data_IF_175457039982
#
_entry.id   IF_175457039982
#
_cell.length_a   1.000
_cell.length_b   1.000
_cell.length_c   1.000
_cell.angle_alpha   90.00
_cell.angle_beta   90.00
_cell.angle_gamma   90.00
#
_symmetry.space_group_name_H-M   'P 1'
#
loop_
_entity.id
_entity.type
_entity.pdbx_description
1 polymer ?
#
# COMPACT_ATOMS: atom_id res chain seq x y z
N UNK A 1 29.27 -0.29 -6.06
CA UNK A 1 28.75 -1.22 -5.15
C UNK A 1 28.00 -1.75 -6.09
N UNK A 2 26.59 -3.43 -5.77
CA UNK A 2 25.82 -3.55 -6.39
C UNK A 2 24.85 -2.53 -6.51
N UNK A 3 23.39 -2.76 -7.52
CA UNK A 3 22.30 -1.96 -7.38
C UNK A 3 21.58 -3.11 -6.15
N UNK A 4 20.58 -2.26 -5.73
CA UNK A 4 18.96 -2.81 -4.63
C UNK A 4 18.51 -3.76 -6.18
N UNK A 5 18.18 -4.95 -5.13
CA UNK A 5 17.24 -5.38 -5.90
C UNK A 5 15.67 -5.64 -5.16
N UNK A 6 14.93 -5.60 -6.66
CA UNK A 6 13.23 -5.61 -6.49
C UNK A 6 12.35 -6.55 -6.79
N UNK A 7 11.86 -6.91 -6.08
CA UNK A 7 11.04 -8.23 -6.76
C UNK A 7 9.73 -8.11 -6.43
N UNK A 8 9.09 -8.34 -7.82
CA UNK A 8 7.42 -7.85 -7.66
C UNK A 8 7.31 -9.42 -8.04
N UNK A 9 6.29 -9.67 -7.08
CA UNK A 9 5.47 -10.91 -6.64
C UNK A 9 3.98 -10.26 -7.36
N UNK A 10 3.68 -11.27 -8.43
CA UNK A 10 2.09 -10.60 -9.08
C UNK A 10 2.78 -9.79 -10.61
N UNK A 11 2.72 -10.64 -11.66
CA UNK A 11 3.06 -9.50 -13.23
C UNK A 11 1.70 -8.68 -13.55
N UNK A 12 0.40 -8.35 -12.86
CA UNK A 12 0.04 -7.92 -13.36
C UNK A 12 0.13 -6.29 -13.74
N UNK A 13 -1.47 -5.87 -13.59
CA UNK A 13 -1.37 -4.17 -14.06
C UNK A 13 -0.37 -3.31 -12.85
N UNK A 14 -0.99 -3.37 -11.63
CA UNK A 14 0.12 -3.07 -10.77
C UNK A 14 1.61 -3.44 -10.73
N UNK A 15 1.99 -4.41 -10.96
CA UNK A 15 3.40 -4.96 -11.13
C UNK A 15 4.23 -4.41 -12.21
N UNK A 16 3.27 -4.35 -13.32
CA UNK A 16 4.22 -3.81 -14.50
C UNK A 16 4.56 -2.37 -14.30
N UNK A 17 3.16 -1.42 -13.32
CA UNK A 17 3.78 -0.21 -13.43
C UNK A 17 4.56 -0.20 -12.44
N UNK A 18 4.55 -0.86 -11.39
CA UNK A 18 5.73 -1.12 -10.59
C UNK A 18 6.95 -0.85 -10.82
N UNK A 19 7.19 -1.97 -12.26
CA UNK A 19 8.93 -2.08 -12.46
C UNK A 19 8.67 -1.32 -13.21
N UNK A 20 7.90 -0.19 -14.18
CA UNK A 20 8.70 0.94 -14.65
C UNK A 20 8.58 2.04 -14.08
N UNK A 21 8.61 2.30 -12.84
CA UNK A 21 8.19 3.38 -11.93
C UNK A 21 9.49 3.03 -11.60
N UNK A 22 10.08 2.04 -10.56
CA UNK A 22 11.70 1.53 -9.98
C UNK A 22 12.08 1.73 -11.03
N UNK A 23 12.65 1.67 -12.44
CA UNK A 23 13.23 1.79 -13.60
C UNK A 23 13.38 3.15 -14.09
N UNK A 24 12.67 3.97 -13.61
CA UNK A 24 12.48 5.33 -14.01
C UNK A 24 13.04 6.51 -12.80
N UNK A 25 12.89 5.99 -11.71
CA UNK A 25 13.26 6.90 -10.25
C UNK A 25 14.46 5.33 -10.26
N UNK A 26 15.43 4.66 -11.03
CA UNK A 26 16.65 4.12 -10.81
C UNK A 26 16.86 3.66 -9.37
N UNK A 27 15.40 3.24 -8.74
CA UNK A 27 15.94 2.13 -7.45
C UNK A 27 16.16 1.31 -7.49
N UNK A 28 17.10 0.62 -8.53
CA UNK A 28 16.90 -0.52 -8.49
C UNK A 28 17.07 -1.78 -9.94
N UNK A 29 17.65 -3.02 -9.64
CA UNK A 29 17.19 -3.73 -10.78
C UNK A 29 16.06 -4.94 -10.00
N UNK A 30 15.15 -5.13 -11.43
CA UNK A 30 13.40 -5.74 -10.82
C UNK A 30 13.50 -7.37 -11.08
N UNK A 31 13.54 -8.11 -10.73
CA UNK A 31 12.33 -9.21 -10.99
C UNK A 31 10.71 -8.98 -10.86
N UNK A 32 10.56 -8.98 -11.78
CA UNK A 32 9.01 -9.59 -12.20
C UNK A 32 8.67 -11.22 -11.89
N UNK A 33 7.96 -11.41 -10.59
CA UNK A 33 7.34 -12.69 -10.82
C UNK A 33 6.00 -13.16 -10.79
N UNK A 34 5.73 -14.25 -11.29
CA UNK A 34 4.00 -14.57 -11.72
C UNK A 34 3.88 -16.02 -11.94
N UNK A 35 3.14 -16.65 -11.99
CA UNK A 35 2.64 -17.98 -11.67
C UNK A 35 2.04 -18.17 -13.44
N UNK A 36 2.42 -17.11 -14.12
CA UNK A 36 1.72 -17.44 -15.22
C UNK A 36 2.48 -17.18 -16.16
N UNK A 37 3.37 -18.56 -17.10
CA UNK A 37 4.30 -18.86 -17.98
C UNK A 37 4.18 -17.76 -19.48
N UNK A 38 5.18 -16.80 -19.51
CA UNK A 38 5.54 -15.64 -20.27
C UNK A 38 5.31 -14.27 -20.45
N UNK A 39 4.10 -13.91 -19.01
CA UNK A 39 3.84 -12.78 -18.50
C UNK A 39 5.19 -11.93 -17.89
N UNK A 40 5.35 -12.12 -17.05
CA UNK A 40 6.65 -11.87 -16.30
C UNK A 40 7.67 -11.69 -17.55
N UNK A 41 8.36 -12.69 -18.34
CA UNK A 41 9.07 -12.09 -18.95
C UNK A 41 8.44 -10.86 -20.13
N UNK A 42 7.67 -11.48 -20.87
CA UNK A 42 7.08 -10.23 -21.71
C UNK A 42 7.13 -8.85 -21.52
N UNK A 43 6.40 -8.53 -20.30
CA UNK A 43 6.64 -7.18 -19.26
C UNK A 43 7.92 -6.92 -19.28
N UNK A 44 8.68 -8.06 -18.51
CA UNK A 44 9.95 -7.33 -17.78
C UNK A 44 11.19 -6.79 -19.48
N UNK A 45 10.74 -7.59 -20.59
CA UNK A 45 11.28 -7.01 -21.75
C UNK A 45 10.83 -5.71 -22.78
N UNK A 46 9.50 -5.62 -22.80
CA UNK A 46 9.02 -4.49 -22.96
C UNK A 46 9.79 -3.46 -22.14
N UNK A 47 9.64 -3.81 -21.13
CA UNK A 47 10.39 -2.51 -19.83
C UNK A 47 11.57 -2.21 -20.11
N UNK A 48 12.63 -3.08 -20.17
CA UNK A 48 13.76 -3.19 -20.95
C UNK A 48 14.09 -2.35 -22.09
N UNK A 49 13.07 -2.61 -23.07
CA UNK A 49 13.17 -2.03 -24.31
C UNK A 49 12.73 -0.12 -24.37
N UNK A 50 12.41 -0.11 -23.87
CA UNK A 50 11.60 1.65 -22.76
C UNK A 50 13.25 2.21 -22.55
N UNK A 51 14.14 0.84 -21.80
CA UNK A 51 14.97 1.84 -21.39
C UNK A 51 16.14 2.41 -22.06
N UNK A 52 16.46 2.66 -22.84
CA UNK A 52 17.51 3.03 -24.04
C UNK A 52 16.36 4.66 -24.24
N UNK A 53 15.11 5.05 -24.18
CA UNK A 53 14.39 5.77 -24.49
C UNK A 53 14.32 6.74 -23.15
N UNK A 54 13.82 6.15 -21.97
CA UNK A 54 14.17 6.52 -20.88
C UNK A 54 14.96 6.90 -19.81
N UNK A 55 16.15 6.49 -20.06
CA UNK A 55 17.41 6.88 -19.85
C UNK A 55 17.44 6.26 -18.41
N UNK A 56 17.57 5.06 -18.47
CA UNK A 56 17.75 3.89 -16.65
C UNK A 56 18.15 2.42 -17.61
N UNK A 57 19.64 1.91 -16.46
CA UNK A 57 20.19 0.77 -16.67
C UNK A 57 19.82 -0.18 -16.03
N UNK A 58 18.64 -0.23 -15.00
CA UNK A 58 17.95 -1.44 -14.69
C UNK A 58 17.92 -1.89 -15.15
N UNK A 59 17.85 -3.43 -14.60
CA UNK A 59 17.94 -4.64 -14.76
C UNK A 59 16.57 -4.87 -14.69
N UNK A 60 16.00 -5.41 -16.17
CA UNK A 60 14.09 -5.98 -15.91
C UNK A 60 14.56 -7.08 -16.29
N UNK A 61 13.83 -8.25 -15.30
CA UNK A 61 13.76 -9.79 -15.30
C UNK A 61 13.01 -10.18 -15.45
N UNK A 62 11.57 -11.16 -16.26
CA UNK A 62 10.77 -12.09 -15.95
C UNK A 62 11.01 -13.10 -15.28
N UNK A 63 10.56 -14.21 -13.68
CA UNK A 63 10.19 -15.24 -13.75
C UNK A 63 9.17 -16.21 -13.20
N UNK A 64 9.15 -17.64 -13.44
CA UNK A 64 8.10 -17.92 -12.93
C UNK A 64 8.70 -19.04 -11.47
N UNK A 65 9.89 -19.01 -11.10
CA UNK A 65 10.71 -19.57 -9.57
C UNK A 65 10.70 -18.43 -8.68
N UNK A 66 10.19 -18.82 -7.88
CA UNK A 66 10.91 -18.02 -6.26
C UNK A 66 12.07 -17.93 -6.35
N UNK A 67 13.30 -18.69 -6.74
CA UNK A 67 14.86 -18.60 -6.81
C UNK A 67 14.93 -17.40 -7.16
N UNK A 68 14.48 -16.95 -8.21
CA UNK A 68 14.77 -15.60 -8.74
C UNK A 68 14.80 -14.07 -7.73
N UNK A 69 13.60 -14.74 -6.68
CA UNK A 69 13.84 -13.52 -5.61
C UNK A 69 14.91 -13.55 -5.03
N UNK A 70 15.49 -14.41 -4.99
CA UNK A 70 17.18 -14.87 -3.71
C UNK A 70 18.08 -13.31 -3.89
N UNK A 71 18.17 -12.58 -2.71
CA UNK A 71 19.01 -11.87 -2.50
C UNK A 71 18.18 -10.01 -2.66
N UNK A 72 16.84 -9.76 -2.86
CA UNK A 72 15.99 -9.03 -2.66
C UNK A 72 16.09 -8.22 -1.56
N UNK A 73 16.50 -6.79 -1.66
CA UNK A 73 16.69 -6.00 -0.86
C UNK A 73 14.63 -5.10 -0.45
N UNK A 74 14.43 -5.56 -1.05
CA UNK A 74 12.88 -5.53 -1.48
C UNK A 74 11.81 -6.10 -1.80
N UNK A 75 10.53 -6.42 -1.59
CA UNK A 75 9.77 -7.37 -1.71
C UNK A 75 8.21 -6.80 -2.33
N UNK A 76 7.78 -6.63 -3.19
CA UNK A 76 6.28 -6.07 -3.52
C UNK A 76 5.52 -7.30 -3.87
N UNK A 77 4.72 -7.19 -3.00
CA UNK A 77 3.08 -8.67 -3.41
C UNK A 77 2.37 -7.70 -3.51
N UNK A 78 2.05 -8.19 -5.20
CA UNK A 78 0.52 -7.90 -5.37
C UNK A 78 -0.44 -9.35 -6.21
N UNK A 79 0.11 -10.16 -5.92
CA UNK A 79 -0.53 -11.46 -6.39
C UNK A 79 -1.47 -11.68 -5.25
N UNK A 80 -2.35 -12.11 -6.11
CA UNK A 80 -3.80 -12.74 -5.45
C UNK A 80 -4.92 -12.32 -6.93
N UNK A 81 -6.29 -12.51 -6.34
CA UNK A 81 -7.33 -12.26 -7.35
C UNK A 81 -7.79 -11.55 -6.73
N UNK A 82 -8.60 -10.11 -7.62
CA UNK A 82 -9.29 -9.07 -7.51
C UNK A 82 -10.73 -10.32 -7.50
N UNK A 83 -11.71 -9.43 -6.53
CA UNK A 83 -12.98 -9.47 -6.46
C UNK A 83 -13.83 -9.89 -8.08
N UNK A 84 -14.52 -10.98 -8.01
CA UNK A 84 -15.70 -11.35 -8.91
C UNK A 84 -16.99 -11.04 -9.10
N UNK A 85 -17.60 -11.18 -10.28
CA UNK A 85 -18.80 -11.20 -10.04
C UNK A 85 -19.60 -12.26 -9.58
N UNK A 86 -20.23 -12.52 -8.42
CA UNK A 86 -20.78 -13.74 -7.74
C UNK A 86 -19.73 -14.04 -6.77
N UNK A 87 -18.74 -13.67 -6.26
CA UNK A 87 -17.82 -14.11 -5.32
C UNK A 87 -17.83 -13.42 -4.23
N UNK A 88 -18.19 -14.27 -2.93
CA UNK A 88 -18.55 -13.61 -1.82
C UNK A 88 -17.22 -13.16 -1.02
N UNK A 89 -17.27 -12.54 -0.29
CA UNK A 89 -15.90 -11.86 0.79
C UNK A 89 -15.30 -12.68 1.44
N UNK A 90 -16.12 -14.18 1.97
CA UNK A 90 -14.98 -14.80 2.86
C UNK A 90 -14.56 -16.14 0.96
N UNK A 91 -15.42 -16.20 0.29
CA UNK A 91 -14.32 -17.03 -1.24
C UNK A 91 -12.83 -16.38 -1.25
N UNK A 92 -13.40 -14.54 -1.26
CA UNK A 92 -12.00 -13.69 -1.68
C UNK A 92 -10.98 -13.97 -0.88
N UNK A 93 -11.17 -13.98 0.68
CA UNK A 93 -10.13 -14.22 1.64
C UNK A 93 -9.65 -15.76 1.44
N UNK A 94 -10.69 -16.72 1.73
CA UNK A 94 -9.89 -17.76 1.22
C UNK A 94 -9.23 -18.21 0.41
N UNK A 95 -9.19 -17.55 -0.59
CA UNK A 95 -8.29 -17.49 -1.97
C UNK A 95 -6.82 -16.79 -1.45
N UNK A 96 -7.19 -15.62 -1.23
CA UNK A 96 -5.97 -14.57 -1.21
C UNK A 96 -5.54 -15.53 0.26
N UNK A 97 -5.46 -15.97 1.20
CA UNK A 97 -4.81 -16.79 2.31
C UNK A 97 -3.93 -17.27 1.88
N UNK A 98 -4.34 -18.69 1.01
CA UNK A 98 -3.07 -19.54 0.39
C UNK A 98 -2.65 -19.17 -0.66
N UNK A 99 -2.84 -17.48 -1.44
CA UNK A 99 -1.29 -17.31 -2.24
C UNK A 99 -0.91 -16.56 -1.13
N UNK A 100 -1.05 -15.74 -0.50
CA UNK A 100 -0.15 -15.18 0.66
C UNK A 100 0.74 -16.57 1.66
N UNK A 101 0.66 -17.55 1.75
CA UNK A 101 0.83 -18.47 2.96
C UNK A 101 2.17 -19.06 1.66
N UNK A 102 1.45 -18.98 0.07
CA UNK A 102 2.70 -19.44 -0.71
C UNK A 102 3.67 -18.95 -1.27
N UNK A 103 3.35 -17.63 -1.04
CA UNK A 103 4.07 -15.85 -1.17
C UNK A 103 5.19 -16.24 -0.22
N UNK A 104 4.57 -15.98 1.25
CA UNK A 104 5.33 -15.79 2.24
C UNK A 104 6.41 -17.33 2.22
N UNK A 105 6.28 -18.43 2.24
CA UNK A 105 7.00 -19.10 1.73
C UNK A 105 8.32 -19.16 0.75
N UNK A 106 7.79 -18.31 -0.06
CA UNK A 106 8.86 -18.58 -0.98
C UNK A 106 9.62 -16.94 -0.78
N UNK A 107 9.40 -16.51 -0.11
CA UNK A 107 10.23 -15.34 0.48
C UNK A 107 11.01 -15.36 1.65
N UNK A 108 10.44 -16.31 2.73
CA UNK A 108 10.99 -17.07 3.67
C UNK A 108 12.23 -18.14 3.10
N UNK A 109 12.17 -18.71 2.26
CA UNK A 109 13.18 -19.43 1.85
C UNK A 109 14.16 -18.98 0.97
N UNK A 110 13.94 -17.84 -0.05
CA UNK A 110 14.89 -17.20 -0.87
C UNK A 110 15.28 -15.77 -0.71
N UNK A 111 14.98 -14.87 0.68
CA UNK A 111 14.92 -13.22 0.51
C UNK A 111 14.57 -13.16 2.18
N UNK A 112 15.32 -13.65 3.09
CA UNK A 112 14.30 -13.56 4.25
C UNK A 112 14.94 -12.56 5.13
N UNK A 113 15.91 -11.63 4.51
CA UNK A 113 16.17 -10.12 4.94
C UNK A 113 15.38 -8.82 4.63
N UNK A 114 14.98 -9.83 3.73
CA UNK A 114 13.69 -8.28 2.67
C UNK A 114 12.83 -7.15 3.66
N UNK A 115 13.04 -6.02 3.13
CA UNK A 115 11.85 -4.97 2.87
C UNK A 115 10.13 -5.79 2.21
N UNK A 116 8.94 -6.07 2.52
CA UNK A 116 8.37 -6.89 2.38
C UNK A 116 7.23 -5.92 2.22
N UNK A 117 6.14 -5.48 0.92
CA UNK A 117 5.41 -4.08 0.93
C UNK A 117 4.04 -5.17 0.47
N UNK A 118 2.73 -5.27 1.07
CA UNK A 118 2.16 -6.16 0.60
C UNK A 118 0.60 -5.02 0.22
N UNK A 119 0.50 -5.29 -1.16
CA UNK A 119 -0.90 -4.78 -1.78
C UNK A 119 -2.07 -5.90 -2.30
N UNK A 120 -1.89 -6.96 -1.68
CA UNK A 120 -3.15 -7.86 -1.66
C UNK A 120 -4.31 -7.10 -0.94
N UNK A 121 -5.79 -7.55 -1.38
CA UNK A 121 -6.64 -6.93 -0.73
C UNK A 121 -7.45 -8.71 -0.42
N UNK A 122 -8.01 -8.37 0.88
CA UNK A 122 -8.25 -7.55 2.25
C UNK A 122 -7.24 -7.13 2.77
N UNK A 123 -6.29 -6.00 2.18
CA UNK A 123 -4.70 -5.99 2.69
C UNK A 123 -4.55 -6.00 4.08
N UNK A 124 -5.71 -5.41 5.10
CA UNK A 124 -5.22 -5.46 6.53
C UNK A 124 -5.03 -6.76 7.23
N UNK A 125 -5.56 -8.07 6.49
CA UNK A 125 -5.64 -9.57 7.00
C UNK A 125 -4.74 -9.69 6.10
N UNK A 126 -4.21 -9.62 4.80
CA UNK A 126 -3.21 -10.21 3.84
C UNK A 126 -2.04 -9.96 4.26
N UNK A 127 -1.73 -8.35 4.71
CA UNK A 127 -0.40 -8.32 5.28
C UNK A 127 -0.13 -9.10 6.56
N UNK A 128 -0.80 -9.40 7.23
CA UNK A 128 -0.51 -10.23 8.77
C UNK A 128 -0.14 -11.91 8.47
N UNK A 129 -1.32 -12.41 7.33
CA UNK A 129 -0.77 -13.42 6.88
C UNK A 129 0.12 -13.60 5.91
N UNK A 130 0.67 -12.93 5.30
CA UNK A 130 2.24 -12.62 4.60
C UNK A 130 3.44 -12.61 5.75
N UNK A 131 2.97 -11.93 6.63
CA UNK A 131 4.08 -11.85 8.05
C UNK A 131 4.30 -13.24 8.65
N UNK A 132 3.21 -13.56 9.16
CA UNK A 132 3.28 -15.16 9.86
C UNK A 132 3.99 -16.07 8.68
N UNK A 133 3.57 -16.12 7.61
CA UNK A 133 3.66 -17.29 6.64
C UNK A 133 5.34 -16.96 5.84
N UNK A 134 5.70 -15.66 6.14
CA UNK A 134 7.36 -15.15 5.64
C UNK A 134 8.16 -15.50 6.93
N UNK A 135 7.79 -15.15 8.51
CA UNK A 135 8.82 -15.49 9.68
C UNK A 135 9.19 -14.40 9.67
N UNK A 136 8.93 -13.66 8.87
CA UNK A 136 10.18 -12.08 8.79
C UNK A 136 9.24 -10.95 10.13
N UNK A 137 10.74 -10.65 11.09
CA UNK A 137 9.81 -9.41 12.10
C UNK A 137 9.12 -8.37 11.31
N UNK A 138 8.24 -7.99 12.37
CA UNK A 138 6.70 -7.31 11.48
C UNK A 138 7.02 -5.78 11.62
N UNK A 139 8.82 -5.37 11.99
CA UNK A 139 9.04 -4.55 10.97
C UNK A 139 9.57 -4.57 9.40
N UNK A 140 9.88 -5.30 9.40
CA UNK A 140 9.80 -5.74 8.00
C UNK A 140 8.92 -6.04 6.96
N UNK A 141 7.78 -6.05 7.36
CA UNK A 141 6.33 -6.31 7.00
C UNK A 141 5.30 -5.11 6.98
N UNK A 142 5.23 -4.70 5.61
CA UNK A 142 3.77 -3.61 6.13
C UNK A 142 2.87 -3.85 4.74
N UNK A 143 2.02 -3.50 5.34
CA UNK A 143 0.82 -2.68 3.77
C UNK A 143 0.83 -1.42 3.49
N UNK A 144 0.37 -1.33 1.87
CA UNK A 144 0.14 -0.32 1.09
C UNK A 144 -1.13 0.22 1.59
N UNK A 145 -1.31 0.78 2.27
CA UNK A 145 -3.01 1.14 2.22
C UNK A 145 -3.08 2.79 2.75
N UNK A 146 -3.09 3.49 3.76
CA UNK A 146 -3.00 5.24 3.72
C UNK A 146 -2.32 5.99 3.26
N UNK A 147 -1.02 5.84 2.45
CA UNK A 147 -0.38 6.14 1.41
C UNK A 147 -1.16 6.76 0.58
N UNK A 148 -1.60 5.26 -0.41
CA UNK A 148 -2.90 5.71 -1.31
C UNK A 148 -4.00 6.72 -0.64
N UNK A 149 -4.63 6.25 0.47
CA UNK A 149 -5.79 6.60 0.68
C UNK A 149 -6.01 8.34 0.79
N UNK A 150 -4.54 8.60 1.52
CA UNK A 150 -3.94 9.99 1.68
C UNK A 150 -3.81 10.49 0.54
N UNK A 151 -3.08 10.09 -0.49
CA UNK A 151 -2.97 10.51 -1.95
C UNK A 151 -4.19 10.63 -2.58
N UNK A 152 -5.28 10.13 -2.65
CA UNK A 152 -6.74 10.29 -2.97
C UNK A 152 -6.86 11.73 -2.45
N UNK A 153 -6.69 11.80 -1.22
CA UNK A 153 -7.48 12.90 -0.19
C UNK A 153 -7.33 14.03 -0.56
N UNK A 154 -5.36 14.01 -0.53
CA UNK A 154 -4.39 15.03 -1.27
C UNK A 154 -4.97 15.61 -2.35
N UNK A 155 -5.37 14.98 -3.72
CA UNK A 155 -5.91 15.03 -4.63
C UNK A 155 -7.30 15.64 -5.00
N UNK A 156 -8.57 15.40 -3.81
CA UNK A 156 -9.46 15.73 -3.87
C UNK A 156 -9.51 17.24 -2.96
N UNK A 157 -8.99 17.56 -2.13
CA UNK A 157 -8.81 18.56 -1.53
C UNK A 157 -7.87 19.99 -2.14
N UNK A 158 -6.71 18.91 -3.12
CA UNK A 158 -6.11 20.24 -3.96
C UNK A 158 -7.35 20.82 -5.01
N UNK A 159 -7.82 19.95 -5.79
CA UNK A 159 -9.14 20.85 -6.58
C UNK A 159 -9.66 21.08 -5.75
N UNK A 160 -10.31 21.10 -4.66
CA UNK A 160 -11.01 21.78 -4.03
C UNK A 160 -10.68 23.05 -3.97
N UNK A 161 -9.54 23.56 -3.22
CA UNK A 161 -8.69 24.50 -2.99
C UNK A 161 -7.95 25.50 -3.62
N UNK A 162 -8.12 24.57 -5.11
CA UNK A 162 -7.32 25.03 -6.32
C UNK A 162 -5.99 25.40 -6.72
N UNK A 163 -5.37 24.50 -5.50
CA UNK A 163 -3.37 24.80 -5.23
C UNK A 163 -2.93 23.76 -5.93
N UNK A 164 -1.53 23.46 -5.92
CA UNK A 164 -0.51 22.61 -6.35
C UNK A 164 -0.89 21.36 -5.34
N UNK A 165 -0.99 20.51 -5.91
CA UNK A 165 -1.19 18.76 -4.56
C UNK A 165 0.38 18.61 -4.20
N UNK A 166 1.32 19.32 -4.00
CA UNK A 166 2.77 19.28 -3.56
C UNK A 166 2.48 20.46 -2.43
N UNK A 167 1.64 21.26 -2.24
CA UNK A 167 1.17 21.96 -1.26
C UNK A 167 0.58 21.49 0.18
N UNK A 168 -0.32 20.36 -0.49
CA UNK A 168 -1.04 19.35 0.02
C UNK A 168 -0.44 18.13 1.33
N UNK A 169 -0.95 18.19 2.49
CA UNK A 169 -0.46 17.21 3.63
C UNK A 169 -1.68 16.44 4.20
N UNK A 170 -1.92 14.91 4.26
CA UNK A 170 -2.88 14.85 4.65
C UNK A 170 -2.76 13.78 5.01
N UNK A 171 -3.71 12.65 6.06
CA UNK A 171 -3.76 12.03 6.80
C UNK A 171 -4.87 10.64 6.63
N UNK A 172 -4.93 9.12 6.23
CA UNK A 172 -5.69 8.82 6.59
C UNK A 172 -5.45 7.44 7.24
N UNK A 173 -6.33 7.13 8.41
CA UNK A 173 -6.03 6.18 9.19
C UNK A 173 -6.84 4.85 8.65
N UNK A 174 -6.99 3.82 9.95
CA UNK A 174 -7.52 2.77 10.08
C UNK A 174 -7.81 1.65 9.17
N UNK A 175 -8.65 0.87 8.65
CA UNK A 175 -8.35 0.04 7.89
C UNK A 175 -8.45 0.51 6.26
N UNK A 176 -8.06 -0.58 5.43
CA UNK A 176 -7.98 -0.32 3.96
C UNK A 176 -9.27 -0.23 3.33
N UNK A 177 -10.34 0.36 3.63
CA UNK A 177 -11.40 0.15 2.46
C UNK A 177 -12.53 1.36 3.20
N UNK A 178 -14.00 1.00 2.86
CA UNK A 178 -14.94 1.75 3.37
C UNK A 178 -14.83 2.52 4.87
N UNK A 179 -14.00 1.91 6.18
CA UNK A 179 -14.37 2.51 7.38
C UNK A 179 -13.12 3.47 7.11
N UNK A 180 -12.22 3.56 5.98
CA UNK A 180 -10.86 4.62 6.56
C UNK A 180 -11.04 5.88 7.15
N UNK A 181 -10.55 6.30 8.33
CA UNK A 181 -10.05 7.66 8.89
C UNK A 181 -9.69 8.49 8.25
N UNK A 182 -10.07 9.49 7.12
CA UNK A 182 -9.69 11.04 6.58
C UNK A 182 -9.16 11.98 7.58
N UNK A 183 -8.56 12.58 8.64
CA UNK A 183 -8.42 13.01 9.21
C UNK A 183 -7.81 14.66 8.66
N UNK A 184 -9.56 15.50 8.84
CA UNK A 184 -9.20 16.63 8.32
C UNK A 184 -8.78 17.94 8.97
N UNK A 185 -8.70 17.25 10.49
CA UNK A 185 -7.86 18.24 11.16
C UNK A 185 -6.25 18.30 10.99
N UNK A 186 -5.80 17.17 10.48
CA UNK A 186 -4.44 17.11 10.59
C UNK A 186 -3.70 17.10 8.98
N UNK A 187 -4.74 17.78 7.85
CA UNK A 187 -4.69 18.07 6.82
C UNK A 187 -4.46 19.55 6.76
N UNK A 188 -3.59 19.71 5.97
CA UNK A 188 -3.41 20.89 5.41
C UNK A 188 -3.03 21.17 4.04
N UNK A 189 -2.68 22.55 3.83
CA UNK A 189 -2.10 23.62 2.79
C UNK A 189 -1.14 24.11 2.63
N UNK A 190 -0.03 23.79 2.68
CA UNK A 190 1.55 24.69 3.11
C UNK A 190 1.69 25.10 4.16
N UNK A 191 0.88 24.04 5.37
CA UNK A 191 0.87 24.06 6.48
C UNK A 191 -0.41 24.78 7.13
N UNK A 192 -1.10 25.43 6.17
CA UNK A 192 -2.18 25.81 7.37
C UNK A 192 -3.59 24.74 7.40
N UNK A 193 -3.98 24.14 8.30
CA UNK A 193 -5.24 23.27 8.51
C UNK A 193 -6.07 23.80 7.59
N UNK A 194 -6.76 22.63 7.38
CA UNK A 194 -7.87 22.52 6.85
C UNK A 194 -9.39 23.10 7.31
N UNK A 195 -9.00 22.65 8.33
CA UNK A 195 -10.12 23.44 9.42
C UNK A 195 -10.32 25.07 9.55
N UNK A 196 -9.03 25.74 9.44
CA UNK A 196 -8.56 27.16 9.49
C UNK A 196 -8.95 27.56 8.23
N UNK A 197 -8.61 26.92 6.94
CA UNK A 197 -9.26 27.19 5.85
C UNK A 197 -10.57 27.15 5.61
N UNK A 198 -11.13 27.17 6.12
CA UNK A 198 -12.51 26.44 6.33
C UNK A 198 -13.12 28.17 6.61
N UNK A 199 -12.62 27.92 8.27
CA UNK A 199 -12.97 29.46 8.70
C UNK A 199 -12.79 30.85 7.74
N UNK A 200 -11.08 30.91 7.02
CA UNK A 200 -11.10 32.29 5.69
C UNK A 200 -11.71 31.57 4.60
N UNK A 201 -13.14 30.72 4.76
CA UNK A 201 -13.86 30.90 3.48
C UNK A 201 -13.58 30.01 2.24
N UNK A 202 -12.01 29.63 2.09
CA UNK A 202 -11.86 28.82 1.23
C UNK A 202 -13.03 27.42 0.61
N UNK A 203 -13.01 26.83 1.58
CA UNK A 203 -14.26 26.18 1.42
C UNK A 203 -15.36 25.84 2.74
N UNK A 204 -16.21 24.85 2.54
CA UNK A 204 -17.09 24.88 3.20
C UNK A 204 -17.24 22.92 4.12
N UNK A 205 -17.73 23.31 5.66
CA UNK A 205 -17.68 22.00 6.40
C UNK A 205 -18.23 20.50 5.61
N UNK A 206 -19.34 21.14 5.00
CA UNK A 206 -20.11 20.12 3.89
C UNK A 206 -19.32 19.75 2.46
N UNK A 207 -18.33 20.84 1.93
CA UNK A 207 -17.70 20.39 0.91
C UNK A 207 -16.54 19.38 1.13
N UNK A 208 -15.85 19.85 2.21
CA UNK A 208 -14.70 18.47 2.98
C UNK A 208 -15.34 17.06 3.14
N UNK A 209 -16.93 17.00 3.56
CA UNK A 209 -17.32 16.27 3.79
C UNK A 209 -17.51 15.44 2.80
N UNK A 210 -18.07 15.69 2.05
CA UNK A 210 -18.24 15.21 0.38
C UNK A 210 -17.13 14.81 0.08
N UNK A 211 -15.97 15.72 -0.02
CA UNK A 211 -14.37 14.98 -0.13
C UNK A 211 -14.12 13.84 0.53
N UNK A 212 -14.17 13.96 1.82
CA UNK A 212 -13.57 12.53 2.77
C UNK A 212 -14.67 11.50 2.29
N UNK A 213 -16.34 11.50 1.75
CA UNK A 213 -16.90 10.69 1.52
C UNK A 213 -16.45 10.40 0.31
N UNK A 214 -15.96 10.89 -0.59
CA UNK A 214 -15.43 10.54 -1.70
C UNK A 214 -13.68 9.73 -2.28
N UNK A 215 -13.14 9.96 -1.04
CA UNK A 215 -12.10 9.58 -0.72
C UNK A 215 -12.11 7.79 -0.43
N UNK A 216 -13.42 7.60 0.78
CA UNK A 216 -13.83 6.51 1.07
C UNK A 216 -13.90 5.61 0.26
N UNK A 217 -14.80 6.41 -1.28
CA UNK A 217 -15.35 5.38 -2.08
C UNK A 217 -14.22 5.99 -3.51
N UNK A 218 -13.15 6.17 -3.27
CA UNK A 218 -12.41 6.28 -3.96
C UNK A 218 -12.11 4.74 -4.71
N UNK A 219 -11.69 3.86 -4.48
CA UNK A 219 -11.72 2.40 -5.34
C UNK A 219 -12.96 2.07 -6.12
N UNK A 220 -13.92 2.33 -5.42
CA UNK A 220 -15.29 1.95 -6.28
C UNK A 220 -15.28 3.05 -7.20
N UNK A 221 -15.16 3.91 -7.24
CA UNK A 221 -15.37 5.40 -8.27
C UNK A 221 -14.72 4.90 -9.52
N UNK A 222 -13.38 4.23 -9.59
CA UNK A 222 -12.37 4.08 -10.23
C UNK A 222 -13.01 2.26 -11.34
N UNK A 223 -13.10 1.93 -10.34
CA UNK A 223 -13.89 0.66 -11.13
C UNK A 223 -14.91 0.19 -11.59
N UNK A 224 -15.99 1.66 -10.92
CA UNK A 224 -17.39 2.05 -11.46
C UNK A 224 -16.74 2.37 -13.51
N UNK A 225 -16.08 3.47 -13.58
CA UNK A 225 -15.14 4.18 -14.63
C UNK A 225 -15.21 3.07 -15.54
N UNK A 226 -13.99 2.02 -14.68
CA UNK A 226 -13.22 1.29 -16.00
C UNK A 226 -14.13 -0.05 -16.43
N UNK A 227 -15.30 -0.31 -15.87
CA UNK A 227 -16.26 -1.72 -15.46
C UNK A 227 -15.59 -2.75 -15.59
N UNK A 228 -14.10 -2.85 -15.82
CA UNK A 228 -13.11 -3.82 -15.73
C UNK A 228 -11.72 -3.66 -15.52
N UNK A 229 -11.52 -4.38 -13.96
CA UNK A 229 -10.03 -4.06 -13.07
C UNK A 229 -10.41 -3.55 -11.95
N UNK A 230 -9.31 -2.29 -11.63
CA UNK A 230 -8.88 -1.92 -10.49
C UNK A 230 -8.29 -0.74 -10.61
N UNK A 231 -7.88 0.36 -9.99
CA UNK A 231 -7.07 1.33 -9.72
C UNK A 231 -5.52 0.44 -9.78
N UNK A 232 -4.49 0.81 -10.61
CA UNK A 232 -3.34 0.11 -10.42
C UNK A 232 -1.65 1.16 -10.70
N UNK A 233 -2.20 2.58 -11.32
CA UNK A 233 -1.04 3.49 -11.24
C UNK A 233 -0.68 4.22 -9.98
N UNK A 234 -1.84 4.94 -9.34
CA UNK A 234 -1.69 5.17 -8.00
C UNK A 234 -1.29 4.14 -6.79
N UNK A 235 -1.52 3.11 -7.07
CA UNK A 235 -1.29 2.17 -6.00
C UNK A 235 0.16 1.76 -6.33
N UNK A 236 1.03 1.79 -7.72
CA UNK A 236 1.96 1.63 -7.30
C UNK A 236 2.71 2.21 -7.26
N UNK A 237 2.12 4.16 -7.59
CA UNK A 237 2.91 4.76 -7.06
C UNK A 237 3.40 5.32 -5.76
N UNK A 238 2.18 4.69 -4.85
CA UNK A 238 2.13 5.03 -3.32
C UNK A 238 2.88 3.83 -2.84
N UNK A 239 3.18 2.51 -3.09
CA UNK A 239 4.14 1.35 -2.72
C UNK A 239 5.27 1.96 -3.30
N UNK A 240 6.06 2.42 -4.29
CA UNK A 240 7.05 3.34 -4.56
C UNK A 240 7.67 4.22 -3.93
N UNK A 241 6.72 4.71 -3.42
CA UNK A 241 7.17 5.92 -2.10
C UNK A 241 7.63 5.02 -1.17
N UNK A 242 7.10 4.05 -0.50
CA UNK A 242 7.51 3.30 0.72
C UNK A 242 8.78 2.69 0.10
N UNK A 243 9.33 2.38 -0.99
CA UNK A 243 10.41 1.29 -1.13
C UNK A 243 11.39 2.90 -1.97
N UNK A 244 11.21 4.04 -1.84
CA UNK A 244 12.30 5.29 -2.21
C UNK A 244 12.50 5.61 -0.34
N UNK A 245 11.54 5.57 0.62
CA UNK A 245 11.43 5.90 2.32
C UNK A 245 12.50 4.82 2.49
N UNK A 246 12.26 3.28 2.41
CA UNK A 246 13.43 2.01 2.91
C UNK A 246 14.65 2.63 1.94
N UNK A 247 15.08 2.20 0.88
CA UNK A 247 16.23 2.21 0.27
C UNK A 247 17.11 3.36 0.33
N UNK A 248 16.48 4.68 0.23
CA UNK A 248 17.19 6.09 0.79
C UNK A 248 17.16 6.05 2.04
N UNK A 249 17.15 5.39 3.02
CA UNK A 249 16.44 5.44 4.58
C UNK A 249 16.49 7.18 4.82
N UNK A 250 14.94 7.49 4.26
CA UNK A 250 14.59 8.86 4.33
C UNK A 250 13.39 9.37 5.56
N UNK A 251 13.46 8.62 6.53
CA UNK A 251 12.87 8.53 7.57
C UNK A 251 11.31 9.16 7.34
N UNK A 252 10.86 8.66 6.41
CA UNK A 252 9.57 9.71 5.66
C UNK A 252 8.50 8.86 6.67
N UNK A 253 7.57 9.98 7.26
CA UNK A 253 6.45 9.23 8.13
C UNK A 253 4.83 8.88 6.84
N UNK A 254 4.72 7.62 6.96
CA UNK A 254 3.77 7.21 5.91
C UNK A 254 2.49 7.05 6.67
N UNK A 255 1.33 7.04 5.81
CA UNK A 255 -0.04 6.01 7.09
C UNK A 255 0.75 4.73 6.48
N UNK A 256 0.66 3.58 6.98
CA UNK A 256 0.50 2.15 6.15
C UNK A 256 -0.16 1.30 6.85
N UNK A 257 -0.55 0.13 6.63
CA UNK A 257 -0.64 -0.51 7.57
C UNK A 257 0.71 -1.58 8.07
N UNK A 258 0.15 -1.32 9.43
CA UNK A 258 1.52 -1.76 9.90
C UNK A 258 1.12 -2.90 11.29
N UNK A 259 2.34 -3.61 11.99
CA UNK A 259 1.63 -3.95 13.35
C UNK A 259 1.69 -3.14 13.98
N UNK A 260 0.49 -2.94 14.73
CA UNK A 260 0.44 -1.88 16.15
C UNK A 260 0.79 -2.83 17.76
N UNK A 261 1.22 -2.57 18.49
CA UNK A 261 1.58 -3.55 19.42
C UNK A 261 1.45 -2.20 21.15
N UNK A 262 0.83 -2.06 21.48
CA UNK A 262 0.68 -1.26 22.77
C UNK A 262 0.02 0.71 22.36
N UNK A 263 0.63 0.76 20.83
CA UNK A 263 -0.13 2.16 20.50
C UNK A 263 -0.88 1.92 20.09
N UNK A 264 -2.54 3.32 19.99
CA UNK A 264 -3.85 3.49 19.97
C UNK A 264 -4.40 2.13 20.84
N UNK A 265 -3.85 2.07 22.44
CA UNK A 265 -4.21 0.94 22.95
C UNK A 265 -4.51 -0.06 22.14
N UNK A 266 -4.06 -0.54 20.87
CA UNK A 266 -4.46 -2.02 20.45
C UNK A 266 -3.16 -3.15 20.74
N UNK A 267 -3.21 -3.92 20.68
CA UNK A 267 -2.36 -5.30 21.17
C UNK A 267 -2.36 -6.04 19.80
N UNK A 268 -1.30 -6.09 19.08
CA UNK A 268 -1.27 -7.61 17.87
C UNK A 268 -2.06 -7.84 16.50
N UNK A 269 -2.13 -6.06 16.07
CA UNK A 269 -3.33 -6.25 15.20
C UNK A 269 -2.73 -5.15 14.18
N UNK A 270 -2.35 -5.70 12.33
CA UNK A 270 -2.12 -5.02 11.13
C UNK A 270 -3.31 -3.93 10.68
N UNK A 271 -2.96 -2.66 11.29
CA UNK A 271 -4.00 -1.55 10.65
C UNK A 271 -3.06 -0.33 10.53
N UNK A 272 -3.73 0.35 9.79
CA UNK A 272 -3.38 1.69 9.33
C UNK A 272 -3.57 2.95 10.04
N UNK A 273 -2.05 2.95 10.25
CA UNK A 273 -1.71 4.11 11.42
C UNK A 273 0.15 4.76 10.63
N UNK A 274 0.67 6.05 11.38
CA UNK A 274 1.05 7.00 10.53
C UNK A 274 2.71 6.12 11.15
N UNK A 275 3.50 5.56 10.22
CA UNK A 275 4.73 4.79 10.67
C UNK A 275 5.74 5.70 9.79
N UNK A 276 6.93 5.61 11.02
CA UNK A 276 8.61 6.02 10.19
C UNK A 276 8.92 4.77 9.19
N UNK A 277 9.13 5.08 8.61
CA UNK A 277 9.87 4.25 7.24
C UNK A 277 11.38 4.50 7.02
N UNK A 278 12.47 4.20 7.38
CA UNK A 278 13.32 4.06 6.78
C UNK A 278 14.63 2.42 6.70
N UNK A 279 15.74 2.59 6.39
CA UNK A 279 16.28 1.43 6.56
C UNK A 279 16.32 0.42 7.43
N UNK A 280 15.88 0.32 8.26
CA UNK A 280 15.10 -0.72 9.56
C UNK A 280 14.01 -1.25 8.96
N UNK A 281 12.97 -0.43 7.82
CA UNK A 281 11.96 -0.75 7.49
C UNK A 281 10.51 -0.09 8.15
N UNK A 282 10.10 -0.05 9.01
CA UNK A 282 8.93 0.45 9.88
C UNK A 282 10.31 0.45 11.26
N UNK A 283 10.04 1.15 11.74
CA UNK A 283 11.32 1.98 12.70
C UNK A 283 10.25 2.36 13.42
N UNK A 284 9.43 2.77 13.44
CA UNK A 284 8.22 2.94 14.55
C UNK A 284 6.80 3.51 14.46
N UNK A 285 5.83 3.38 14.92
CA UNK A 285 4.93 4.02 14.96
C UNK A 285 4.20 5.11 15.48
N UNK A 286 3.78 5.92 14.66
CA UNK A 286 3.65 7.44 15.75
C UNK A 286 2.44 7.67 15.63
N UNK A 287 2.02 7.54 17.76
CA UNK A 287 0.22 7.49 17.80
C UNK A 287 0.52 9.14 17.79
N UNK A 288 -0.66 9.43 17.16
CA UNK A 288 -1.21 10.74 17.28
C UNK A 288 -2.22 10.59 18.09
N UNK A 289 -2.51 12.13 18.25
CA UNK A 289 -3.32 12.33 19.42
C UNK A 289 -4.99 12.49 18.37
N UNK A 290 -5.96 11.49 18.65
CA UNK A 290 -7.46 11.97 17.92
C UNK A 290 -8.00 12.42 19.39
N UNK A 291 -9.07 13.27 18.36
CA UNK A 291 -10.24 13.48 19.14
C UNK A 291 -11.48 12.45 19.66
N UNK A 292 -12.35 12.60 20.35
CA UNK A 292 -13.82 11.68 20.76
C UNK A 292 -14.23 11.04 19.34
N UNK A 293 -14.61 12.01 17.99
CA UNK A 293 -14.78 11.71 17.26
C UNK A 293 -14.14 10.81 15.89
N UNK A 294 -12.73 11.38 15.46
CA UNK A 294 -12.27 10.68 15.02
C UNK A 294 -11.55 9.21 16.12
N UNK A 295 -11.84 9.51 17.42
CA UNK A 295 -11.29 7.98 18.21
C UNK A 295 -12.54 6.99 17.52
N UNK A 296 -13.67 7.59 17.79
CA UNK A 296 -15.08 6.40 17.41
C UNK A 296 -14.52 6.06 16.33
N UNK A 297 -14.45 7.03 14.88
CA UNK A 297 -14.15 6.52 14.07
C UNK A 297 -12.96 5.20 13.52
N UNK A 298 -11.91 5.80 14.69
CA UNK A 298 -10.81 4.82 14.30
C UNK A 298 -10.95 3.21 14.94
N UNK A 299 -11.51 3.31 16.20
CA UNK A 299 -12.32 2.26 16.93
C UNK A 299 -13.06 1.16 16.08
N UNK A 300 -14.83 1.84 15.07
CA UNK A 300 -14.91 1.37 14.68
C UNK A 300 -14.37 0.90 13.22
N UNK A 301 -13.57 1.50 12.62
CA UNK A 301 -12.79 0.54 11.47
C UNK A 301 -11.70 -0.23 12.54
N UNK A 302 -11.37 -0.37 13.26
CA UNK A 302 -10.48 -1.84 14.00
C UNK A 302 -11.03 -2.46 14.36
N UNK A 303 -12.79 -2.34 14.93
CA UNK A 303 -13.25 -3.29 14.92
C UNK A 303 -13.81 -4.32 13.80
N UNK A 304 -13.94 -3.62 12.57
CA UNK A 304 -13.94 -3.79 11.27
C UNK A 304 -12.50 -5.14 10.80
N UNK A 305 -11.82 -4.12 10.94
CA UNK A 305 -10.62 -5.19 10.89
C UNK A 305 -10.65 -6.42 11.45
N UNK A 306 -11.09 -6.65 12.81
CA UNK A 306 -10.48 -7.25 13.76
C UNK A 306 -11.94 -8.77 13.18
N UNK A 307 -13.01 -7.95 12.98
CA UNK A 307 -14.04 -8.89 12.12
C UNK A 307 -13.57 -10.00 10.46
N UNK A 308 -12.86 -9.20 10.23
CA UNK A 308 -11.90 -9.84 9.00
C UNK A 308 -10.73 -10.72 9.80
N UNK A 309 -9.79 -10.63 10.79
CA UNK A 309 -8.86 -11.65 10.90
C UNK A 309 -9.73 -13.00 11.59
N UNK A 310 -11.05 -12.60 12.46
CA UNK A 310 -12.11 -14.10 12.95
C UNK A 310 -12.26 -14.48 11.88
N UNK A 311 -12.43 -13.90 10.46
CA UNK A 311 -12.99 -14.48 9.40
C UNK A 311 -12.00 -15.77 8.39
N UNK A 312 -10.80 -15.35 8.97
CA UNK A 312 -9.56 -16.03 8.61
C UNK A 312 -8.86 -17.42 9.39
N UNK A 313 -9.32 -16.89 10.64
CA UNK A 313 -9.14 -18.11 12.14
C UNK A 313 -10.20 -19.44 11.25
N UNK A 314 -11.53 -18.83 11.12
CA UNK A 314 -12.29 -19.59 10.78
C UNK A 314 -12.16 -20.71 9.62
N UNK A 315 -11.49 -20.05 8.77
CA UNK A 315 -10.84 -20.75 7.32
C UNK A 315 -10.27 -21.71 7.39
N UNK A 316 -9.36 -21.82 8.70
CA UNK A 316 -7.70 -22.79 8.81
C UNK A 316 -8.43 -24.03 9.97
#
# INVERSE_FOLDING_TARGET
MARNKISLVGAGNIGGTLALLAGLKQLGDVILFDIAEGIPQGKALDIAQASPIEGFDAVMEGSNGYEALAGSDVVIVTAGVARKPGMSRDDLIGINTKVMQQVGAGIRENCPDAFVICITNPLDVMVGILQQASGLPTARVVGMAGVLDSARFRYFLAEEFKVSVEDVTAFVLGGHGDTMVPLVRYSTVAGIPVPDLIEMGWSTEAKIAEIVQRTRDGGAEIVGLLKTGSAFYAPASSAIEMVEAYIHDKKRVLPCAAYVDGAYGLDGLYVGVPVVIGAGGVERVVEIALNEDEKAMFDHSVAAVRALNEVVESLE
#
